data_IF_050954551255
#
_entry.id   IF_050954551255
#
_cell.length_a   1.000
_cell.length_b   1.000
_cell.length_c   1.000
_cell.angle_alpha   90.00
_cell.angle_beta   90.00
_cell.angle_gamma   90.00
#
_symmetry.space_group_name_H-M   'P 1'
#
loop_
_entity.id
_entity.type
_entity.pdbx_description
1 polymer ?
#
# COMPACT_ATOMS: atom_id res chain seq x y z
N UNK A 1 23.83 3.60 17.61
CA UNK A 1 23.90 5.30 16.57
C UNK A 1 22.64 4.79 16.01
N UNK A 2 21.26 5.24 16.05
CA UNK A 2 20.47 4.55 15.39
C UNK A 2 20.30 6.01 13.92
N UNK A 3 20.10 5.56 12.44
CA UNK A 3 20.17 6.15 11.69
C UNK A 3 18.87 6.13 10.87
N UNK A 4 17.58 7.18 12.08
CA UNK A 4 16.42 7.52 11.65
C UNK A 4 16.97 8.96 10.67
N UNK A 5 16.35 8.62 9.68
CA UNK A 5 16.56 10.42 8.87
C UNK A 5 16.22 9.58 7.65
N UNK A 6 16.62 8.50 6.65
CA UNK A 6 16.53 8.50 5.34
C UNK A 6 15.28 8.02 4.79
N UNK A 7 14.06 9.38 4.71
CA UNK A 7 13.08 9.28 4.43
C UNK A 7 13.63 10.20 2.49
N UNK A 8 14.22 9.39 2.08
CA UNK A 8 14.34 9.71 0.84
C UNK A 8 12.87 9.44 -0.12
N UNK A 9 12.63 11.15 -0.19
CA UNK A 9 11.72 11.59 -0.84
C UNK A 9 12.27 10.92 -2.86
N UNK A 10 12.21 9.44 -2.85
CA UNK A 10 12.52 8.71 -3.89
C UNK A 10 12.11 7.13 -3.52
N UNK A 11 11.99 6.67 -5.27
CA UNK A 11 11.03 5.93 -5.14
C UNK A 11 11.26 4.52 -4.44
N UNK A 12 9.82 4.33 -3.55
CA UNK A 12 9.78 3.01 -3.12
C UNK A 12 9.74 1.88 -3.44
N UNK A 13 10.96 0.78 -2.79
CA UNK A 13 11.31 -0.21 -3.40
C UNK A 13 10.17 -1.23 -3.70
N UNK A 14 10.50 -1.79 -4.81
CA UNK A 14 9.16 -2.65 -5.28
C UNK A 14 8.38 -3.78 -4.58
N UNK A 15 9.89 -4.46 -3.89
CA UNK A 15 9.18 -5.10 -2.79
C UNK A 15 8.48 -4.48 -1.61
N UNK A 16 9.04 -3.33 -0.81
CA UNK A 16 7.81 -2.58 -0.35
C UNK A 16 6.49 -2.49 -0.59
N UNK A 17 6.41 -1.84 -1.98
CA UNK A 17 5.25 -1.53 -2.63
C UNK A 17 4.38 -2.94 -2.85
N UNK A 18 4.90 -3.46 -2.99
CA UNK A 18 4.13 -4.90 -3.30
C UNK A 18 3.76 -5.72 -1.71
N UNK A 19 4.54 -5.06 -0.98
CA UNK A 19 3.98 -5.53 0.68
C UNK A 19 2.50 -4.26 1.19
N UNK A 20 2.80 -3.36 0.62
CA UNK A 20 1.75 -2.42 0.66
C UNK A 20 0.45 -3.12 -0.26
N UNK A 21 0.79 -3.05 -0.98
CA UNK A 21 -0.11 -4.01 -1.37
C UNK A 21 -1.07 -5.56 -1.07
N UNK A 22 0.04 -6.17 -1.00
CA UNK A 22 -0.87 -7.04 0.03
C UNK A 22 -1.57 -6.67 1.09
N UNK A 23 -0.75 -5.87 2.04
CA UNK A 23 -1.42 -5.57 3.10
C UNK A 23 -3.32 -4.65 2.86
N UNK A 24 -3.32 -4.05 1.75
CA UNK A 24 -3.84 -2.95 1.72
C UNK A 24 -5.49 -4.39 1.43
N UNK A 25 -5.16 -5.50 0.26
CA UNK A 25 -6.17 -6.06 0.20
C UNK A 25 -6.54 -7.03 0.93
N UNK A 26 -5.90 -7.67 2.26
CA UNK A 26 -6.00 -8.31 3.42
C UNK A 26 -6.96 -7.17 4.01
N UNK A 27 -6.83 -6.13 4.13
CA UNK A 27 -7.64 -4.82 5.10
C UNK A 27 -9.00 -4.83 3.96
N UNK A 28 -8.81 -4.58 3.14
CA UNK A 28 -10.21 -4.88 2.15
C UNK A 28 -11.51 -6.06 2.72
N UNK A 29 -10.66 -7.24 2.55
CA UNK A 29 -10.85 -8.81 2.60
C UNK A 29 -11.38 -8.24 4.24
N UNK A 30 -10.36 -8.46 5.10
CA UNK A 30 -11.60 -7.80 6.86
C UNK A 30 -12.53 -6.91 6.71
N UNK A 31 -12.22 -5.71 5.62
CA UNK A 31 -13.91 -5.11 5.80
C UNK A 31 -14.85 -5.53 5.56
N UNK A 32 -14.59 -6.34 4.69
CA UNK A 32 -15.85 -7.12 3.84
C UNK A 32 -16.60 -7.98 4.88
N UNK A 33 -15.49 -8.74 5.31
CA UNK A 33 -15.69 -9.68 6.80
C UNK A 33 -16.92 -9.04 7.69
N UNK A 34 -16.30 -7.66 7.95
CA UNK A 34 -17.10 -7.19 9.35
C UNK A 34 -18.66 -6.36 8.12
N UNK A 35 -18.89 -6.37 7.43
CA UNK A 35 -20.08 -5.74 6.70
C UNK A 35 -20.05 -4.08 7.10
N UNK A 36 -19.00 -3.19 7.75
CA UNK A 36 -18.79 -1.68 7.98
C UNK A 36 -18.70 -1.11 6.60
N UNK A 37 -19.55 -0.64 6.38
CA UNK A 37 -19.46 0.05 4.93
C UNK A 37 -18.78 1.05 5.04
N UNK A 38 -18.18 1.74 5.86
CA UNK A 38 -17.56 2.82 6.02
C UNK A 38 -15.69 2.68 6.04
N UNK A 39 -15.84 0.77 6.56
CA UNK A 39 -14.27 0.39 6.45
C UNK A 39 -14.00 -0.16 5.22
N UNK A 40 -15.34 -0.47 4.40
CA UNK A 40 -14.89 -1.03 3.33
C UNK A 40 -14.56 0.13 2.35
N UNK A 41 -15.47 1.44 2.00
CA UNK A 41 -15.19 2.15 1.69
C UNK A 41 -13.37 2.68 1.86
N UNK A 42 -13.12 3.14 3.18
CA UNK A 42 -11.76 3.54 3.83
C UNK A 42 -10.25 2.27 2.87
N UNK A 43 -10.80 1.02 3.36
CA UNK A 43 -10.12 -0.33 2.41
C UNK A 43 -9.60 -0.06 1.21
N UNK A 44 -11.06 0.22 0.77
CA UNK A 44 -11.12 0.45 -0.86
C UNK A 44 -10.09 1.29 -1.44
N UNK A 45 -10.08 2.58 -0.60
CA UNK A 45 -9.53 4.26 -0.95
C UNK A 45 -8.13 3.68 -0.92
N UNK A 46 -7.38 2.58 0.39
CA UNK A 46 -6.20 3.01 0.71
C UNK A 46 -5.54 1.34 -0.20
N UNK A 47 -6.75 0.75 -0.80
CA UNK A 47 -6.16 -0.37 -2.13
C UNK A 47 -5.40 0.43 -3.27
N UNK A 48 -6.72 1.39 -3.94
CA UNK A 48 -6.12 2.43 -4.55
C UNK A 48 -5.02 2.83 -4.65
N UNK A 49 -4.80 3.46 -3.49
CA UNK A 49 -3.21 3.84 -2.78
C UNK A 49 -2.31 3.61 -3.20
N UNK A 50 -1.96 2.13 -2.55
CA UNK A 50 -1.26 0.78 -3.02
C UNK A 50 -0.77 0.56 -4.61
N UNK A 51 -1.87 0.30 -5.17
CA UNK A 51 -2.23 -0.01 -6.29
C UNK A 51 -1.17 0.76 -7.24
N UNK A 52 -1.63 2.23 -7.04
CA UNK A 52 -0.64 3.40 -7.43
C UNK A 52 0.62 3.70 -7.85
N UNK A 53 1.26 3.26 -6.13
CA UNK A 53 2.71 2.89 -5.54
C UNK A 53 2.90 1.86 -6.23
N UNK A 54 2.29 0.62 -6.54
CA UNK A 54 2.49 -0.08 -6.32
C UNK A 54 2.93 -0.29 -8.20
N UNK A 55 2.20 0.57 -9.34
CA UNK A 55 2.48 0.64 -10.56
C UNK A 55 3.70 1.40 -11.11
N UNK A 56 3.92 2.45 -9.80
CA UNK A 56 5.16 3.48 -10.22
C UNK A 56 6.60 2.77 -9.84
N UNK A 57 6.18 1.94 -8.96
CA UNK A 57 7.75 1.29 -7.94
C UNK A 57 7.79 0.48 -9.86
N UNK A 58 7.07 -0.68 -10.29
CA UNK A 58 6.98 -1.80 -11.40
C UNK A 58 8.32 -0.31 -12.60
N UNK A 59 7.58 0.65 -12.82
CA UNK A 59 7.53 1.61 -14.10
C UNK A 59 9.07 1.82 -13.59
N UNK A 60 9.95 1.92 -12.42
CA UNK A 60 10.97 2.48 -12.27
C UNK A 60 12.39 1.35 -12.38
N UNK A 61 11.64 -0.04 -11.88
CA UNK A 61 12.55 -1.21 -11.54
C UNK A 61 12.97 -1.59 -13.36
N UNK A 62 12.54 -1.30 -14.20
CA UNK A 62 12.73 -1.77 -15.53
C UNK A 62 13.64 -1.06 -16.22
#
# INVERSE_FOLDING_TARGET
MSNVGQQTAGAIPLSIAAQHLYDAECALHIAHQTRVDTWIAAASDRLHEADVEYQHAIGQSG
#
